data_IF_045208073445
#
_entry.id   IF_045208073445
#
_cell.length_a   1.000
_cell.length_b   1.000
_cell.length_c   1.000
_cell.angle_alpha   90.00
_cell.angle_beta   90.00
_cell.angle_gamma   90.00
#
_symmetry.space_group_name_H-M   'P 1'
#
loop_
_entity.id
_entity.type
_entity.pdbx_description
1 polymer ?
#
# COMPACT_ATOMS: atom_id res chain seq x y z
N UNK A 1 -6.68 37.12 12.01
CA UNK A 1 -5.80 36.56 10.80
C UNK A 1 -5.53 35.40 10.53
N UNK A 2 -4.98 34.86 9.81
CA UNK A 2 -4.22 33.95 9.20
C UNK A 2 -3.14 33.38 9.32
N UNK A 3 -2.69 32.35 10.30
CA UNK A 3 -1.05 32.41 10.30
C UNK A 3 -0.29 32.44 9.01
N UNK A 4 0.86 32.68 8.81
CA UNK A 4 2.02 32.46 7.90
C UNK A 4 1.90 31.52 6.96
N UNK A 5 2.40 31.02 5.70
CA UNK A 5 2.63 29.94 4.09
C UNK A 5 3.72 29.34 5.02
N UNK A 6 4.20 28.07 5.34
CA UNK A 6 5.31 27.89 5.29
C UNK A 6 5.75 26.62 4.41
N UNK A 7 6.47 25.88 3.85
CA UNK A 7 6.63 24.99 2.97
C UNK A 7 7.92 23.95 3.01
N UNK A 8 7.77 23.10 3.53
CA UNK A 8 8.97 22.37 3.71
C UNK A 8 9.11 21.02 2.64
N UNK A 9 10.26 20.58 2.14
CA UNK A 9 10.01 18.58 1.70
C UNK A 9 9.73 17.26 2.80
N UNK A 10 9.56 17.08 1.88
CA UNK A 10 8.77 15.13 3.42
C UNK A 10 9.86 14.86 3.18
N UNK A 11 10.33 13.82 4.44
CA UNK A 11 10.88 13.00 4.81
C UNK A 11 10.62 11.71 4.72
N UNK A 12 10.71 11.11 3.72
CA UNK A 12 10.58 10.21 2.90
C UNK A 12 11.31 9.01 3.78
N UNK A 13 12.49 9.21 4.77
CA UNK A 13 12.42 7.85 5.56
C UNK A 13 11.00 8.01 6.59
N UNK A 14 10.71 9.28 7.45
CA UNK A 14 9.63 9.24 8.61
C UNK A 14 8.18 9.00 7.73
N UNK A 15 8.23 9.42 6.64
CA UNK A 15 6.89 8.90 6.01
C UNK A 15 7.12 8.38 4.38
N UNK A 16 7.47 6.86 4.91
CA UNK A 16 8.11 6.02 4.28
C UNK A 16 7.04 5.60 2.95
N UNK A 17 5.76 5.80 3.46
CA UNK A 17 4.50 5.70 2.04
C UNK A 17 4.03 5.94 1.11
N UNK A 18 5.30 7.70 1.30
CA UNK A 18 4.84 8.30 -0.02
C UNK A 18 5.52 7.88 -0.91
N UNK A 19 7.23 7.32 -0.38
CA UNK A 19 8.14 6.74 -1.04
C UNK A 19 7.64 5.61 -2.10
N UNK A 20 6.78 4.81 -1.19
CA UNK A 20 5.90 3.39 -1.59
C UNK A 20 4.76 3.82 -2.48
N UNK A 21 4.60 4.76 -2.60
CA UNK A 21 3.32 5.29 -3.64
C UNK A 21 4.09 5.43 -4.90
N UNK A 22 5.08 6.43 -4.93
CA UNK A 22 5.92 6.90 -5.95
C UNK A 22 6.32 5.52 -6.37
N UNK A 23 6.71 4.77 -6.00
CA UNK A 23 7.56 3.42 -6.36
C UNK A 23 6.35 2.54 -7.12
N UNK A 24 5.46 2.64 -6.82
CA UNK A 24 4.26 1.73 -7.10
C UNK A 24 3.60 2.27 -8.54
N UNK A 25 3.49 3.69 -8.75
CA UNK A 25 2.85 4.28 -9.45
C UNK A 25 4.67 4.22 -10.86
N UNK A 26 5.56 4.14 -10.77
CA UNK A 26 6.59 3.53 -11.46
C UNK A 26 6.67 2.68 -12.16
N UNK A 27 6.45 1.57 -11.32
CA UNK A 27 6.31 0.01 -11.58
C UNK A 27 4.45 -0.36 -12.44
N UNK A 28 3.68 0.53 -11.74
CA UNK A 28 2.60 0.49 -12.75
C UNK A 28 1.69 0.03 -12.47
N UNK A 29 -0.08 -0.01 -12.98
CA UNK A 29 -1.18 0.03 -12.34
C UNK A 29 -1.51 -0.79 -11.24
N UNK A 30 -0.93 -2.19 -11.97
CA UNK A 30 -1.03 -3.62 -11.08
C UNK A 30 -0.02 -3.34 -9.27
N UNK A 31 0.86 -2.49 -9.65
CA UNK A 31 1.45 -2.34 -8.29
C UNK A 31 0.63 -1.22 -7.42
N UNK A 32 0.01 -0.12 -7.76
CA UNK A 32 -0.67 0.65 -7.81
C UNK A 32 -2.33 0.18 -6.56
N UNK A 33 -2.58 -0.74 -7.38
CA UNK A 33 -3.75 -1.81 -6.80
C UNK A 33 -3.05 -2.60 -5.85
N UNK A 34 -2.23 -2.87 -5.98
CA UNK A 34 -1.68 -3.91 -4.71
C UNK A 34 -1.19 -2.86 -3.62
N UNK A 35 -0.49 -1.78 -3.72
CA UNK A 35 -0.68 -0.94 -2.42
C UNK A 35 -1.78 -0.30 -2.10
N UNK A 36 -2.55 -0.09 -2.77
CA UNK A 36 -4.20 0.19 -2.09
C UNK A 36 -4.61 -0.36 -1.39
N UNK A 37 -4.72 -2.13 -1.64
CA UNK A 37 -5.18 -3.05 -1.07
C UNK A 37 -4.57 -3.53 -0.16
N UNK A 38 -3.44 -3.36 0.07
CA UNK A 38 -2.42 -4.07 0.96
C UNK A 38 -2.60 -2.88 2.51
N UNK A 39 -2.46 -1.10 1.95
CA UNK A 39 -2.88 -0.82 2.89
C UNK A 39 -4.09 -0.58 3.69
N UNK A 40 -4.88 -0.57 3.13
CA UNK A 40 -6.15 -0.86 3.46
C UNK A 40 -6.76 -1.71 4.43
N UNK A 41 -6.11 -2.73 4.65
CA UNK A 41 -5.75 -3.93 5.32
C UNK A 41 -4.91 -3.26 6.16
N UNK A 42 -3.72 -2.69 6.39
CA UNK A 42 -2.35 -2.61 7.36
C UNK A 42 -3.51 -1.56 7.75
N UNK A 43 -3.91 -0.66 7.60
CA UNK A 43 -4.25 0.26 8.06
C UNK A 43 -5.33 -0.23 9.19
N UNK A 44 -6.18 -0.97 8.49
CA UNK A 44 -7.22 -1.40 9.14
C UNK A 44 -7.26 -2.17 10.90
N UNK A 45 -5.59 -3.26 10.45
CA UNK A 45 -5.53 -3.98 11.50
C UNK A 45 -4.78 -2.79 12.78
N UNK A 46 -4.25 -1.83 12.25
CA UNK A 46 -3.43 -0.80 13.21
C UNK A 46 -4.96 -0.42 14.10
N UNK A 47 -5.58 -0.01 13.36
CA UNK A 47 -7.14 0.62 14.20
C UNK A 47 -7.01 -0.52 15.26
N UNK A 48 -7.33 -1.60 14.92
CA UNK A 48 -7.94 -2.93 15.45
C UNK A 48 -6.91 -2.95 16.50
N UNK A 49 -5.87 -2.56 16.40
CA UNK A 49 -4.39 -3.13 17.74
C UNK A 49 -4.05 -4.08 17.21
N UNK A 50 -4.01 -4.69 16.31
CA UNK A 50 -3.21 -6.05 15.78
C UNK A 50 -1.54 -5.53 15.44
N UNK A 51 -1.64 -4.31 14.97
CA UNK A 51 -0.18 -4.26 14.58
C UNK A 51 -0.30 -2.60 15.10
N UNK A 52 1.41 -2.00 15.08
CA UNK A 52 1.76 -0.80 14.87
C UNK A 52 1.75 0.28 14.22
N UNK A 53 1.54 1.78 14.23
CA UNK A 53 2.01 2.20 12.89
C UNK A 53 2.54 2.43 12.24
N UNK A 54 4.19 2.41 12.66
CA UNK A 54 4.94 1.47 11.71
C UNK A 54 4.99 0.41 10.96
N UNK A 55 4.45 -0.49 11.11
CA UNK A 55 4.18 -1.84 10.39
C UNK A 55 3.67 -1.95 9.10
N UNK A 56 2.21 -0.36 9.07
CA UNK A 56 1.83 -0.59 7.97
C UNK A 56 2.95 -0.40 7.13
N UNK A 57 3.81 0.69 7.36
CA UNK A 57 4.93 0.97 5.67
C UNK A 57 5.33 -0.03 5.77
N UNK A 58 5.67 -0.96 6.23
CA UNK A 58 7.05 -2.56 5.91
C UNK A 58 6.10 -3.40 5.72
N UNK A 59 4.54 -3.29 6.30
CA UNK A 59 3.57 -4.57 5.56
C UNK A 59 3.27 -4.20 4.22
N UNK A 60 3.27 -2.84 3.75
CA UNK A 60 2.87 -2.34 2.45
C UNK A 60 4.07 -2.75 1.36
N UNK A 61 5.00 -2.41 2.00
CA UNK A 61 6.78 -2.69 1.29
C UNK A 61 6.67 -4.42 1.27
N UNK A 62 6.47 -5.00 1.75
CA UNK A 62 6.62 -6.52 1.21
C UNK A 62 5.34 -7.06 0.79
N UNK A 63 4.35 -6.33 0.97
CA UNK A 63 2.87 -6.90 -0.16
C UNK A 63 3.37 -6.07 -1.62
N UNK A 64 4.14 -5.54 -1.61
CA UNK A 64 4.46 -5.05 -3.03
C UNK A 64 5.75 -5.89 -3.57
N UNK A 65 6.85 -6.43 -2.53
CA UNK A 65 7.80 -7.38 -2.96
C UNK A 65 7.72 -8.52 -3.06
N UNK A 66 6.11 -9.12 -2.54
CA UNK A 66 5.75 -10.68 -2.53
C UNK A 66 4.97 -10.79 -3.51
N UNK A 67 3.97 -10.04 -3.48
CA UNK A 67 2.66 -9.73 -4.66
C UNK A 67 2.81 -10.03 -6.09
N UNK A 68 3.12 -11.25 -6.51
CA UNK A 68 3.64 -11.43 -8.07
C UNK A 68 2.06 -11.31 -8.93
N UNK A 69 1.43 -10.19 -9.76
CA UNK A 69 0.17 -10.27 -10.81
C UNK A 69 0.22 -9.65 -11.99
N UNK A 70 -0.17 -10.01 -12.73
CA UNK A 70 -0.45 -9.70 -14.50
C UNK A 70 -0.15 -8.22 -14.60
N UNK A 71 0.72 -7.54 -15.36
CA UNK A 71 0.27 -6.25 -16.11
C UNK A 71 -0.66 -6.20 -16.49
N UNK A 72 -1.49 -5.48 -16.54
CA UNK A 72 -2.95 -4.43 -16.99
C UNK A 72 -2.68 -4.29 -18.25
N UNK A 73 -3.25 -4.29 -19.17
CA UNK A 73 -3.24 -3.87 -20.82
C UNK A 73 -4.30 -2.99 -20.96
N UNK A 74 -4.56 -2.45 -22.70
CA UNK A 74 -5.46 -1.49 -22.83
C UNK A 74 -6.78 -2.51 -22.85
N UNK A 75 -6.73 -3.71 -22.66
CA UNK A 75 -8.08 -4.72 -23.15
C UNK A 75 -8.51 -5.07 -20.75
N UNK A 76 -7.95 -4.43 -20.39
CA UNK A 76 -8.07 -5.10 -18.67
C UNK A 76 -9.44 -4.53 -18.36
N UNK A 77 -10.16 -5.05 -18.08
CA UNK A 77 -11.83 -4.45 -17.04
C UNK A 77 -12.01 -3.99 -15.28
N UNK A 78 -12.94 -4.19 -15.03
CA UNK A 78 -13.12 -4.07 -13.26
C UNK A 78 -12.37 -5.35 -13.02
N UNK A 79 -13.11 -6.30 -13.34
CA UNK A 79 -12.84 -7.33 -13.02
C UNK A 79 -11.42 -7.91 -12.34
N UNK A 80 -10.29 -7.84 -13.66
CA UNK A 80 -9.31 -8.01 -13.30
C UNK A 80 -8.60 -6.79 -12.36
N UNK A 81 -9.36 -5.68 -11.65
CA UNK A 81 -8.77 -4.79 -10.95
C UNK A 81 -9.07 -5.62 -10.03
N UNK A 82 -10.39 -5.81 -9.70
CA UNK A 82 -10.87 -6.44 -8.52
C UNK A 82 -9.86 -8.01 -8.23
N UNK A 83 -9.79 -8.85 -8.91
CA UNK A 83 -8.91 -9.77 -8.98
C UNK A 83 -7.80 -9.52 -8.79
N UNK A 84 -6.89 -8.71 -8.58
CA UNK A 84 -5.47 -8.31 -8.49
C UNK A 84 -5.82 -7.62 -7.07
N UNK A 85 -6.80 -6.98 -6.54
CA UNK A 85 -7.19 -6.21 -5.22
C UNK A 85 -7.62 -6.98 -4.51
N UNK A 86 -8.26 -8.19 -4.37
CA UNK A 86 -8.27 -9.35 -3.95
C UNK A 86 -7.05 -9.99 -3.37
N UNK A 87 -6.43 -10.53 -4.15
CA UNK A 87 -5.02 -11.35 -4.34
C UNK A 87 -4.20 -10.25 -2.95
N UNK A 88 -4.11 -8.98 -3.36
CA UNK A 88 -3.58 -8.63 -2.20
C UNK A 88 -4.05 -8.36 -0.71
N UNK A 89 -5.18 -8.58 -0.70
CA UNK A 89 -5.39 -8.34 0.15
C UNK A 89 -5.59 -9.83 1.12
N UNK A 90 -5.67 -10.89 0.81
CA UNK A 90 -5.56 -11.85 0.96
C UNK A 90 -4.51 -12.74 1.71
N UNK A 91 -3.21 -11.24 0.97
CA UNK A 91 -1.75 -11.94 1.37
C UNK A 91 -1.25 -10.83 2.14
N UNK A 92 -1.82 -9.88 2.40
CA UNK A 92 -1.81 -8.96 3.50
C UNK A 92 -1.87 -9.37 4.76
N UNK A 93 -3.70 -9.46 4.66
CA UNK A 93 -4.07 -10.80 5.97
C UNK A 93 -3.07 -11.49 6.46
N UNK A 94 -3.04 -12.10 5.80
CA UNK A 94 -1.11 -13.41 5.97
C UNK A 94 -0.05 -12.91 6.87
N UNK A 95 0.12 -11.60 5.77
CA UNK A 95 1.20 -10.46 6.81
C UNK A 95 1.00 -10.48 7.91
N UNK A 96 -0.44 -9.67 8.49
CA UNK A 96 -0.97 -9.26 9.65
C UNK A 96 -0.83 -10.43 10.71
N UNK A 97 -0.78 -11.40 10.32
CA UNK A 97 -1.57 -12.64 11.14
C UNK A 97 -0.14 -13.05 11.36
N UNK A 98 0.90 -12.96 10.80
CA UNK A 98 2.16 -13.44 11.59
C UNK A 98 2.52 -12.28 12.04
N UNK A 99 2.69 -11.18 12.26
CA UNK A 99 3.03 -10.04 12.99
C UNK A 99 1.98 -9.86 15.20
N UNK A 100 0.79 -10.39 14.41
CA UNK A 100 0.23 -10.58 16.00
C UNK A 100 0.72 -12.08 16.88
#
# INVERSE_FOLDING_TARGET
ALSGLEFIEPDLQKFACLRLARQAMQAGTQATIVLNAANEIAVAAFLNGQIRLTDIADINAQALDEIQVAVLNETADIEDILAIDNIARQHTDTLVAKLA
#
